data_IF_960579482004
#
_entry.id   IF_960579482004
#
_cell.length_a   1.000
_cell.length_b   1.000
_cell.length_c   1.000
_cell.angle_alpha   90.00
_cell.angle_beta   90.00
_cell.angle_gamma   90.00
#
_symmetry.space_group_name_H-M   'P 1'
#
loop_
_entity.id
_entity.type
_entity.pdbx_description
1 polymer ?
#
# COMPACT_ATOMS: atom_id res chain seq x y z
N UNK A 1 65.79 33.22 -6.67
CA UNK A 1 65.57 32.24 -6.76
C UNK A 1 64.29 31.32 -5.93
N UNK A 2 63.75 32.17 -5.14
CA UNK A 2 62.66 31.74 -4.20
C UNK A 2 61.75 32.29 -4.35
N UNK A 3 61.52 33.32 -5.47
CA UNK A 3 60.04 33.91 -5.86
C UNK A 3 59.70 32.96 -6.96
N UNK A 4 60.35 32.50 -7.95
CA UNK A 4 60.00 31.60 -8.60
C UNK A 4 59.35 30.21 -8.16
N UNK A 5 60.60 29.57 -7.19
CA UNK A 5 59.59 27.96 -6.46
C UNK A 5 57.98 28.44 -5.85
N UNK A 6 58.03 29.49 -5.46
CA UNK A 6 57.21 29.84 -4.83
C UNK A 6 55.89 30.23 -5.89
N UNK A 7 55.90 30.45 -6.55
CA UNK A 7 54.93 31.03 -7.97
C UNK A 7 54.75 29.79 -8.50
N UNK A 8 55.65 28.51 -8.75
CA UNK A 8 55.02 27.34 -8.87
C UNK A 8 54.20 26.48 -7.87
N UNK A 9 54.85 26.56 -6.99
CA UNK A 9 53.95 26.28 -5.69
C UNK A 9 52.57 26.15 -5.55
N UNK A 10 52.46 27.70 -5.29
CA UNK A 10 51.10 28.28 -5.61
C UNK A 10 50.58 27.95 -7.08
N UNK A 11 50.79 28.30 -7.99
CA UNK A 11 50.06 27.38 -9.31
C UNK A 11 49.24 25.64 -9.12
N UNK A 12 50.52 25.01 -8.92
CA UNK A 12 50.34 23.72 -8.91
C UNK A 12 49.41 23.37 -7.89
N UNK A 13 49.19 24.08 -6.83
CA UNK A 13 48.43 24.10 -5.48
C UNK A 13 46.99 24.49 -6.18
N UNK A 14 46.76 25.85 -6.66
CA UNK A 14 45.48 26.20 -7.41
C UNK A 14 44.97 24.77 -8.59
N UNK A 15 45.70 24.55 -9.21
CA UNK A 15 45.63 23.39 -10.21
C UNK A 15 44.88 22.19 -9.62
N UNK A 16 45.48 21.62 -8.35
CA UNK A 16 44.68 20.35 -7.93
C UNK A 16 43.37 20.59 -7.27
N UNK A 17 43.59 21.65 -6.36
CA UNK A 17 42.32 22.24 -5.50
C UNK A 17 40.81 22.73 -6.94
N UNK A 18 41.53 23.51 -7.83
CA UNK A 18 40.38 23.40 -9.06
C UNK A 18 40.14 22.25 -9.31
N UNK A 19 40.75 21.14 -9.72
CA UNK A 19 40.60 19.96 -10.24
C UNK A 19 39.88 19.02 -9.67
N UNK A 20 39.95 19.08 -8.34
CA UNK A 20 39.11 18.29 -6.81
C UNK A 20 37.76 18.91 -6.63
N UNK A 21 38.12 20.13 -6.71
CA UNK A 21 36.98 20.97 -7.16
C UNK A 21 35.65 20.31 -8.34
N UNK A 22 36.15 20.47 -9.44
CA UNK A 22 35.06 19.83 -10.46
C UNK A 22 35.22 18.88 -11.03
N UNK A 23 36.07 17.80 -10.32
CA UNK A 23 35.50 16.31 -9.91
C UNK A 23 34.29 16.08 -8.80
N UNK A 24 33.97 16.86 -7.74
CA UNK A 24 33.65 16.78 -6.68
C UNK A 24 32.28 17.44 -7.23
N UNK A 25 31.92 18.84 -8.42
CA UNK A 25 30.84 18.88 -8.18
C UNK A 25 30.20 18.20 -9.36
N UNK A 26 31.24 17.22 -10.74
CA UNK A 26 30.81 16.80 -11.55
C UNK A 26 30.16 15.07 -10.70
N UNK A 27 30.81 14.46 -10.12
CA UNK A 27 30.29 13.23 -9.17
C UNK A 27 28.65 13.78 -8.72
N UNK A 28 28.70 14.91 -8.01
CA UNK A 28 27.47 15.07 -7.06
C UNK A 28 26.24 15.68 -8.47
N UNK A 29 26.55 16.21 -9.46
CA UNK A 29 25.57 16.33 -10.71
C UNK A 29 25.44 14.89 -11.34
N UNK A 30 26.40 13.92 -11.52
CA UNK A 30 25.91 12.53 -11.98
C UNK A 30 25.39 11.85 -10.63
N UNK A 31 25.58 11.95 -9.77
CA UNK A 31 24.50 11.54 -8.89
C UNK A 31 23.34 11.76 -8.49
N UNK A 32 22.77 13.24 -8.58
CA UNK A 32 21.66 13.73 -8.27
C UNK A 32 20.86 13.41 -9.92
N UNK A 33 21.59 13.68 -11.28
CA UNK A 33 20.90 13.15 -12.12
C UNK A 33 20.27 12.02 -12.58
N UNK A 34 21.43 10.70 -11.15
CA UNK A 34 20.61 9.30 -11.66
C UNK A 34 19.42 9.18 -10.23
N UNK A 35 19.34 10.02 -9.72
CA UNK A 35 18.45 9.76 -8.13
C UNK A 35 17.33 10.39 -9.49
N UNK A 36 17.59 11.35 -9.98
CA UNK A 36 16.10 11.82 -10.75
C UNK A 36 15.48 11.06 -11.54
N UNK A 37 16.39 10.28 -12.71
CA UNK A 37 16.13 9.48 -13.54
C UNK A 37 15.45 8.24 -12.84
N UNK A 38 16.14 7.79 -11.93
CA UNK A 38 15.10 6.44 -10.96
C UNK A 38 14.25 7.12 -10.26
N UNK A 39 14.11 8.24 -9.57
CA UNK A 39 12.51 8.24 -9.58
C UNK A 39 11.62 8.75 -10.64
N UNK A 40 11.83 8.93 -11.65
CA UNK A 40 11.24 9.53 -12.41
C UNK A 40 10.75 7.67 -13.10
N UNK A 41 11.47 6.89 -13.54
CA UNK A 41 11.38 5.63 -13.47
C UNK A 41 10.34 4.80 -12.44
N UNK A 42 10.38 5.16 -11.42
CA UNK A 42 9.09 4.94 -10.32
C UNK A 42 7.94 4.97 -10.34
N UNK A 43 8.35 6.36 -11.04
CA UNK A 43 7.05 6.95 -11.21
C UNK A 43 6.42 6.99 -12.25
N UNK A 44 7.16 6.59 -14.00
CA UNK A 44 6.56 5.62 -14.68
C UNK A 44 6.03 4.64 -14.68
N UNK A 45 6.97 3.36 -14.06
CA UNK A 45 6.24 2.55 -13.35
C UNK A 45 4.68 2.36 -12.65
N UNK A 46 4.90 3.31 -11.41
CA UNK A 46 3.43 3.69 -10.82
C UNK A 46 2.12 3.98 -11.20
N UNK A 47 2.75 5.01 -12.63
CA UNK A 47 1.69 5.30 -13.61
C UNK A 47 1.00 4.37 -14.61
N UNK A 48 2.01 3.49 -15.01
CA UNK A 48 1.78 2.15 -16.07
C UNK A 48 0.58 1.45 -15.77
N UNK A 49 0.16 0.77 -17.15
CA UNK A 49 -0.96 -0.21 -17.08
C UNK A 49 -1.18 -1.00 -16.55
N UNK A 50 0.39 -1.43 -15.72
CA UNK A 50 -0.07 -3.19 -15.35
C UNK A 50 -0.15 -2.50 -13.59
N UNK A 51 0.48 -1.48 -13.23
CA UNK A 51 0.08 -1.32 -11.51
C UNK A 51 -0.96 0.20 -11.58
N UNK A 52 -1.30 0.85 -12.21
CA UNK A 52 -2.74 1.11 -12.39
C UNK A 52 -3.81 0.35 -12.30
N UNK A 53 -4.11 -0.83 -13.04
CA UNK A 53 -4.58 -2.26 -13.22
C UNK A 53 -4.77 -2.64 -11.68
N UNK A 54 -3.34 -2.86 -11.32
CA UNK A 54 -3.24 -3.63 -9.93
C UNK A 54 -3.77 -3.23 -8.83
N UNK A 55 -3.85 -1.31 -8.77
CA UNK A 55 -4.73 -0.82 -7.93
C UNK A 55 -5.26 -0.43 -7.75
N UNK A 56 -6.59 -0.25 -8.66
CA UNK A 56 -7.47 -1.05 -8.59
C UNK A 56 -8.40 -2.27 -8.35
N UNK A 57 -8.09 -3.29 -8.69
CA UNK A 57 -7.78 -4.56 -8.41
C UNK A 57 -7.67 -4.73 -6.86
N UNK A 58 -6.97 -4.36 -6.32
CA UNK A 58 -6.06 -4.76 -4.75
C UNK A 58 -7.36 -3.72 -4.19
N UNK A 59 -7.65 -2.48 -4.84
CA UNK A 59 -8.52 -1.63 -3.83
C UNK A 59 -10.06 -2.53 -3.84
N UNK A 60 -10.11 -2.97 -4.81
CA UNK A 60 -11.79 -3.44 -4.71
C UNK A 60 -11.60 -4.64 -4.17
N UNK A 61 -10.62 -5.66 -4.24
CA UNK A 61 -10.34 -6.85 -3.43
C UNK A 61 -10.21 -6.18 -1.94
N UNK A 62 -9.53 -5.62 -1.68
CA UNK A 62 -9.35 -5.29 -0.48
C UNK A 62 -10.79 -4.68 0.32
N UNK A 63 -11.57 -4.12 -0.70
CA UNK A 63 -13.24 -3.29 0.16
C UNK A 63 -13.60 -4.68 0.54
N UNK A 64 -14.21 -5.65 -0.13
CA UNK A 64 -14.48 -7.38 0.16
C UNK A 64 -13.65 -7.78 1.39
N UNK A 65 -12.66 -7.19 2.09
CA UNK A 65 -11.75 -8.39 2.63
C UNK A 65 -11.07 -7.56 3.70
N UNK A 66 -11.48 -6.33 3.96
CA UNK A 66 -10.83 -4.87 5.25
C UNK A 66 -10.76 -5.53 6.31
N UNK A 67 -11.49 -6.44 7.01
CA UNK A 67 -11.46 -7.15 8.47
C UNK A 67 -9.92 -8.04 8.15
N UNK A 68 -9.63 -8.73 7.10
CA UNK A 68 -8.51 -10.13 7.09
C UNK A 68 -7.38 -8.89 7.20
N UNK A 69 -6.38 -9.83 8.00
CA UNK A 69 -5.08 -9.40 8.26
C UNK A 69 -4.52 -9.78 6.76
N UNK A 70 -2.95 -9.58 7.06
CA UNK A 70 -2.17 -9.85 5.66
C UNK A 70 -1.93 -11.67 5.63
N UNK A 71 -1.55 -12.48 6.67
CA UNK A 71 -1.80 -13.63 6.71
C UNK A 71 -3.01 -14.44 5.88
N UNK A 72 -4.02 -13.87 6.61
CA UNK A 72 -5.30 -14.50 6.20
C UNK A 72 -5.82 -14.23 4.42
N UNK A 73 -5.38 -13.12 4.41
CA UNK A 73 -5.50 -13.11 2.56
C UNK A 73 -4.53 -13.96 1.92
N UNK A 74 -3.02 -14.13 2.68
CA UNK A 74 -2.62 -15.44 2.38
C UNK A 74 -3.05 -16.95 1.63
N UNK A 75 -3.97 -17.03 2.88
CA UNK A 75 -4.44 -18.28 3.23
C UNK A 75 -5.84 -18.53 2.70
N UNK A 76 -6.34 -17.49 2.20
CA UNK A 76 -8.04 -17.83 1.53
C UNK A 76 -8.12 -18.32 0.30
N UNK A 77 -8.93 -18.70 0.02
CA UNK A 77 -9.17 -19.72 -1.31
C UNK A 77 -9.15 -18.76 -2.34
N UNK A 78 -8.52 -19.48 -3.77
CA UNK A 78 -7.90 -18.77 -4.76
C UNK A 78 -9.22 -19.18 -5.53
N UNK A 79 -9.71 -17.62 -6.03
CA UNK A 79 -10.76 -17.76 -7.07
C UNK A 79 -10.67 -18.07 -7.73
N UNK A 80 -11.55 -18.84 -8.91
CA UNK A 80 -11.19 -19.66 -10.16
C UNK A 80 -11.15 -18.43 -11.19
N UNK A 81 -9.92 -17.96 -11.44
CA UNK A 81 -9.42 -16.88 -11.97
C UNK A 81 -8.04 -16.05 -11.63
N UNK A 82 -7.44 -15.16 -12.33
CA UNK A 82 -6.60 -13.52 -12.24
C UNK A 82 -6.82 -14.09 -10.74
N UNK A 83 -5.76 -13.88 -10.03
CA UNK A 83 -5.75 -14.13 -8.58
C UNK A 83 -5.28 -12.61 -7.93
N UNK A 84 -6.40 -12.14 -7.61
CA UNK A 84 -6.77 -10.70 -6.59
C UNK A 84 -5.54 -10.82 -5.69
N UNK A 85 -5.01 -11.31 -5.05
CA UNK A 85 -4.14 -11.73 -3.90
C UNK A 85 -2.61 -10.57 -4.55
N UNK A 86 -2.87 -11.19 -5.85
CA UNK A 86 -0.87 -10.55 -6.98
C UNK A 86 -1.24 -9.23 -7.16
N UNK A 87 -2.78 -8.44 -7.48
CA UNK A 87 -2.70 -7.39 -7.85
C UNK A 87 -2.53 -6.43 -6.59
N UNK A 88 -2.69 -6.51 -4.80
CA UNK A 88 -2.60 -6.66 -3.80
C UNK A 88 -1.02 -6.46 -3.43
N UNK A 89 -0.50 -7.67 -3.69
CA UNK A 89 0.77 -8.12 -3.55
C UNK A 89 1.90 -7.08 -4.48
N UNK A 90 1.50 -7.02 -5.36
CA UNK A 90 2.29 -6.07 -6.71
C UNK A 90 2.30 -4.06 -5.92
N UNK A 91 1.08 -3.66 -5.37
CA UNK A 91 1.25 -2.70 -4.51
C UNK A 91 1.87 -2.65 -3.51
N UNK A 92 1.86 -3.69 -3.01
CA UNK A 92 3.03 -3.77 -1.71
C UNK A 92 4.56 -3.75 -2.09
N UNK A 93 4.72 -4.31 -3.11
CA UNK A 93 6.13 -5.01 -3.47
C UNK A 93 6.41 -3.10 -4.57
N UNK A 94 5.94 -2.54 -4.73
CA UNK A 94 6.05 -1.14 -5.30
C UNK A 94 6.46 -0.57 -4.24
N UNK A 95 5.53 -0.28 -3.04
CA UNK A 95 6.18 0.13 -1.68
C UNK A 95 7.35 -0.03 -1.13
N UNK A 96 7.59 -1.25 -1.29
CA UNK A 96 8.59 -1.97 -0.40
C UNK A 96 10.37 -1.38 -1.15
N UNK A 97 9.61 -2.11 -2.55
CA UNK A 97 11.08 -1.42 -3.33
C UNK A 97 11.27 0.39 -3.23
N UNK A 98 9.96 1.32 -3.25
CA UNK A 98 10.44 2.61 -3.02
C UNK A 98 10.86 2.82 -1.60
N UNK A 99 10.66 2.38 -0.97
CA UNK A 99 11.27 2.13 0.69
C UNK A 99 13.09 2.06 1.09
N UNK A 100 13.42 0.93 0.11
CA UNK A 100 14.71 0.50 -0.03
C UNK A 100 15.42 1.38 -0.74
N UNK A 101 15.13 1.74 -1.51
CA UNK A 101 15.71 2.77 -2.65
C UNK A 101 15.83 4.23 -2.13
N UNK A 102 14.64 4.55 -0.75
CA UNK A 102 14.49 5.59 -0.06
C UNK A 102 15.94 5.81 0.80
N UNK A 103 16.01 4.57 1.47
CA UNK A 103 17.49 4.39 2.63
C UNK A 103 18.33 4.02 1.94
N UNK A 104 18.77 4.05 0.82
CA UNK A 104 20.04 3.87 0.12
C UNK A 104 20.18 5.40 -0.81
N UNK A 105 19.64 6.02 -0.24
CA UNK A 105 19.47 7.41 -1.12
C UNK A 105 19.93 7.84 -2.83
N UNK A 106 18.77 6.98 -2.99
CA UNK A 106 18.81 6.26 -4.78
C UNK A 106 17.35 7.16 -5.18
N UNK A 107 16.91 7.83 -4.77
CA UNK A 107 15.62 8.52 -5.22
C UNK A 107 15.57 10.36 -4.92
N UNK A 108 15.18 10.98 -5.21
CA UNK A 108 15.06 12.51 -5.07
C UNK A 108 14.08 12.06 -3.49
N UNK A 109 14.59 12.72 -2.66
CA UNK A 109 13.65 12.64 -1.40
C UNK A 109 12.66 14.21 -1.79
N UNK A 110 12.98 15.35 -1.98
CA UNK A 110 11.91 15.93 -2.04
C UNK A 110 10.43 15.42 -3.15
N UNK A 111 11.14 14.98 -4.34
CA UNK A 111 10.12 15.09 -5.59
C UNK A 111 9.47 13.55 -5.00
N UNK A 112 9.29 12.59 -4.34
CA UNK A 112 8.80 11.77 -4.05
C UNK A 112 7.80 11.84 -3.31
N UNK A 113 7.98 13.03 -1.96
CA UNK A 113 6.51 13.01 -1.49
C UNK A 113 5.60 13.80 -2.10
N UNK A 114 5.60 14.99 -3.64
CA UNK A 114 4.74 15.06 -4.40
C UNK A 114 4.45 13.91 -5.55
N UNK A 115 5.35 13.02 -5.71
CA UNK A 115 4.79 11.73 -6.46
C UNK A 115 4.04 10.91 -6.30
N UNK A 116 4.34 10.73 -4.66
CA UNK A 116 3.70 9.14 -3.94
C UNK A 116 3.09 9.86 -2.81
N UNK A 117 3.22 10.77 -2.12
CA UNK A 117 2.60 11.17 -1.03
C UNK A 117 1.33 10.71 -0.75
N UNK A 118 0.45 11.87 -1.56
CA UNK A 118 -1.14 11.48 -1.47
C UNK A 118 -1.22 10.45 -1.79
N UNK A 119 -1.21 9.42 -2.60
CA UNK A 119 -1.62 7.91 -2.79
C UNK A 119 -1.38 6.79 -1.55
N UNK A 120 0.24 7.35 -1.08
CA UNK A 120 0.46 6.35 -0.30
C UNK A 120 -0.23 6.52 1.20
N UNK A 121 -0.11 7.94 1.21
CA UNK A 121 -1.18 8.08 3.14
C UNK A 121 -2.43 7.52 2.75
N UNK A 122 -3.05 7.28 1.41
CA UNK A 122 -4.08 6.98 1.31
C UNK A 122 -4.60 5.17 1.33
N UNK A 123 -3.21 4.53 0.90
CA UNK A 123 -3.11 3.23 1.24
C UNK A 123 -2.75 3.23 2.81
N UNK A 124 -1.90 3.82 3.33
CA UNK A 124 -1.52 3.54 4.50
C UNK A 124 -2.58 3.55 5.90
N UNK A 125 -3.46 4.42 5.65
CA UNK A 125 -4.75 4.95 6.12
C UNK A 125 -6.13 3.69 5.96
N UNK A 126 -6.31 3.57 4.57
CA UNK A 126 -6.97 2.83 4.26
C UNK A 126 -7.28 1.53 4.43
N UNK A 127 -5.29 0.58 4.27
CA UNK A 127 -5.62 -0.42 4.28
C UNK A 127 -4.28 -0.97 5.62
N UNK A 128 -3.26 -0.49 5.21
CA UNK A 128 -1.50 -1.00 5.53
C UNK A 128 -1.81 -0.71 7.00
N UNK A 129 -2.07 0.25 7.52
CA UNK A 129 -1.83 0.73 9.07
C UNK A 129 -2.22 -0.58 9.80
N UNK A 130 -3.73 -0.93 9.71
CA UNK A 130 -4.32 -2.29 10.54
C UNK A 130 -4.17 -3.47 9.91
N UNK A 131 -4.29 -3.57 8.92
CA UNK A 131 -3.51 -4.74 8.21
C UNK A 131 -2.35 -5.42 8.31
N UNK A 132 -1.09 -4.64 8.46
CA UNK A 132 0.52 -4.90 9.01
C UNK A 132 0.74 -4.86 10.51
N UNK A 133 -0.43 -3.84 10.92
CA UNK A 133 -0.05 -4.16 12.73
C UNK A 133 -0.49 -5.22 12.93
N UNK A 134 -1.03 -6.51 12.41
CA UNK A 134 -1.19 -7.71 12.91
C UNK A 134 -0.33 -8.78 12.37
N UNK A 135 0.41 -8.54 11.69
CA UNK A 135 1.76 -9.62 11.40
C UNK A 135 2.77 -9.42 11.66
N UNK A 136 3.91 -10.43 11.37
CA UNK A 136 5.36 -10.42 11.62
C UNK A 136 6.16 -10.51 10.64
N UNK A 137 5.71 -10.09 9.79
CA UNK A 137 6.01 -10.17 8.49
C UNK A 137 7.15 -8.84 7.96
N UNK A 138 8.56 -9.26 7.87
CA UNK A 138 9.34 -8.03 7.47
C UNK A 138 9.18 -6.59 6.07
N UNK A 139 7.81 -7.34 5.31
CA UNK A 139 7.92 -5.75 4.60
C UNK A 139 6.96 -4.99 5.63
N UNK A 140 6.33 -5.18 6.56
CA UNK A 140 5.38 -4.33 7.61
C UNK A 140 6.32 -3.38 8.10
N UNK A 141 7.40 -3.70 8.66
CA UNK A 141 8.38 -2.88 8.89
C UNK A 141 9.17 -1.80 7.89
N UNK A 142 9.57 -2.21 6.35
CA UNK A 142 9.83 -1.22 5.74
C UNK A 142 9.16 -0.38 5.37
N UNK A 143 7.72 -0.77 5.28
CA UNK A 143 5.86 -0.14 4.86
C UNK A 143 6.01 1.22 6.49
N UNK A 144 6.07 0.57 7.72
CA UNK A 144 6.15 1.36 8.31
C UNK A 144 7.37 2.79 8.25
N UNK A 145 8.29 2.26 8.26
CA UNK A 145 9.85 3.03 7.74
C UNK A 145 9.57 3.92 6.88
N UNK A 146 8.85 3.64 6.00
CA UNK A 146 8.06 4.47 4.85
C UNK A 146 7.50 5.33 4.76
N UNK A 147 6.34 5.26 5.62
CA UNK A 147 5.38 6.06 6.15
C UNK A 147 5.44 7.20 6.91
N UNK A 148 7.18 6.74 7.73
CA UNK A 148 7.79 7.63 8.80
C UNK A 148 8.25 8.53 8.41
N UNK A 149 9.01 7.93 7.55
CA UNK A 149 9.86 9.08 6.30
C UNK A 149 9.14 9.93 5.79
N UNK A 150 7.90 9.47 5.22
CA UNK A 150 7.36 10.65 4.11
C UNK A 150 6.64 11.56 5.49
N UNK A 151 6.07 10.84 6.58
CA UNK A 151 5.23 11.83 7.40
C UNK A 151 6.11 12.89 8.15
N UNK A 152 7.97 13.51 8.35
CA UNK A 152 9.27 13.82 8.93
C UNK A 152 9.08 14.00 7.35
N UNK A 153 9.32 13.74 6.15
CA UNK A 153 9.37 14.88 5.05
C UNK A 153 8.43 15.59 5.01
N UNK A 154 6.98 15.34 5.22
CA UNK A 154 6.20 16.48 5.25
C UNK A 154 6.12 17.50 6.38
N UNK A 155 6.59 17.11 7.39
CA UNK A 155 7.11 18.22 8.58
C UNK A 155 8.12 19.46 7.83
N UNK A 156 9.22 18.70 7.53
CA UNK A 156 10.78 19.13 7.03
C UNK A 156 10.14 20.83 5.50
N UNK A 157 9.31 20.02 4.94
CA UNK A 157 8.78 20.68 3.61
C UNK A 157 7.68 21.36 4.13
N UNK A 158 7.14 22.03 5.59
CA UNK A 158 6.24 22.87 5.92
C UNK A 158 4.56 22.33 5.79
N UNK A 159 4.65 20.74 5.09
CA UNK A 159 3.10 20.00 4.31
C UNK A 159 2.87 18.86 5.01
N UNK A 160 3.06 19.48 6.48
CA UNK A 160 2.10 18.38 7.79
C UNK A 160 0.71 18.52 7.20
N UNK A 161 -0.12 19.58 6.88
CA UNK A 161 -1.13 19.86 6.63
C UNK A 161 -2.15 18.57 5.52
N UNK A 162 -0.79 18.68 4.57
CA UNK A 162 -0.93 18.12 3.10
C UNK A 162 -1.04 16.16 4.10
N UNK A 163 -0.02 16.31 4.90
CA UNK A 163 -0.08 15.02 5.27
C UNK A 163 -1.52 14.20 5.55
N UNK A 164 -1.81 15.48 6.75
CA UNK A 164 -2.80 15.17 7.48
C UNK A 164 -4.36 15.09 6.97
N UNK A 165 -4.46 15.80 6.06
CA UNK A 165 -5.41 16.03 4.58
C UNK A 165 -5.65 14.42 4.43
N UNK A 166 -4.43 13.95 3.53
CA UNK A 166 -4.17 13.11 2.42
C UNK A 166 -4.81 11.66 3.40
N UNK A 167 -4.35 11.72 5.23
CA UNK A 167 -4.33 10.32 5.70
C UNK A 167 -6.05 10.56 6.00
N UNK A 168 -6.38 11.95 6.69
CA UNK A 168 -7.48 12.08 7.03
C UNK A 168 -8.57 11.66 5.56
N UNK A 169 -8.26 11.55 4.37
CA UNK A 169 -9.25 11.23 3.01
C UNK A 169 -9.22 9.62 3.38
N UNK A 170 -8.17 8.90 3.13
CA UNK A 170 -7.96 7.13 3.62
C UNK A 170 -8.86 7.25 4.84
N UNK A 171 -8.50 7.53 6.26
CA UNK A 171 -9.47 7.03 7.10
C UNK A 171 -11.10 6.98 6.85
N UNK A 172 -11.44 8.03 6.40
CA UNK A 172 -12.88 8.71 6.24
C UNK A 172 -13.07 7.59 5.30
N UNK A 173 -12.92 7.20 4.16
CA UNK A 173 -13.04 6.23 3.23
C UNK A 173 -13.42 4.99 3.99
N UNK A 174 -12.48 4.09 4.72
CA UNK A 174 -11.99 3.26 5.53
C UNK A 174 -13.14 3.15 6.15
N UNK A 175 -13.50 3.96 6.89
CA UNK A 175 -14.94 3.97 8.25
C UNK A 175 -15.91 4.30 7.64
N UNK A 176 -16.13 5.27 6.30
CA UNK A 176 -17.41 4.46 5.06
C UNK A 176 -17.87 3.22 4.83
N UNK A 177 -16.64 2.61 4.49
CA UNK A 177 -16.54 1.63 4.11
C UNK A 177 -17.39 0.21 5.22
N UNK A 178 -16.22 0.39 6.71
CA UNK A 178 -16.67 -0.53 7.96
C UNK A 178 -18.27 0.25 8.16
N UNK A 179 -18.35 1.11 8.00
CA UNK A 179 -20.04 1.63 8.43
C UNK A 179 -20.92 0.28 7.37
N UNK A 180 -20.78 0.04 6.21
CA UNK A 180 -21.27 -0.55 5.15
C UNK A 180 -21.37 -1.71 5.60
N UNK A 181 -20.40 -2.46 6.24
CA UNK A 181 -20.38 -3.65 6.16
C UNK A 181 -21.13 -3.97 7.51
N UNK A 182 -20.98 -3.29 8.75
CA UNK A 182 -22.19 -3.36 9.78
C UNK A 182 -23.59 -3.13 9.44
N UNK A 183 -24.27 -2.58 8.54
CA UNK A 183 -25.24 -2.53 7.75
C UNK A 183 -25.87 -3.82 7.16
N UNK A 184 -24.57 -3.89 6.38
CA UNK A 184 -24.88 -5.23 5.76
C UNK A 184 -24.89 -6.56 6.24
N UNK A 185 -23.97 -6.75 6.84
CA UNK A 185 -23.87 -7.94 8.50
C UNK A 185 -25.21 -8.10 8.85
N UNK A 186 -25.67 -6.65 9.35
CA UNK A 186 -27.83 -6.47 9.85
C UNK A 186 -28.55 -6.93 9.10
N UNK A 187 -28.29 -5.87 7.90
CA UNK A 187 -29.47 -6.67 6.63
C UNK A 187 -29.76 -7.96 6.75
N UNK A 188 -28.16 -8.68 6.18
CA UNK A 188 -28.06 -10.34 6.22
C UNK A 188 -28.94 -11.25 7.41
N UNK A 189 -28.13 -10.82 8.74
CA UNK A 189 -28.64 -11.04 9.49
C UNK A 189 -30.23 -10.86 9.91
N UNK A 190 -31.19 -10.08 9.22
CA UNK A 190 -32.35 -9.75 9.15
C UNK A 190 -33.45 -10.87 8.05
N UNK A 191 -32.71 -10.39 6.96
CA UNK A 191 -32.79 -11.40 5.86
C UNK A 191 -32.80 -12.98 6.13
N UNK A 192 -31.96 -13.02 7.05
CA UNK A 192 -31.53 -14.58 7.54
C UNK A 192 -32.85 -14.89 8.24
N UNK A 193 -33.34 -13.94 9.34
CA UNK A 193 -34.41 -14.30 10.21
C UNK A 193 -35.25 -13.70 9.75
N UNK A 194 -35.67 -12.71 8.61
CA UNK A 194 -36.77 -13.01 8.06
C UNK A 194 -37.36 -14.14 7.21
N UNK A 195 -36.57 -15.07 6.73
CA UNK A 195 -36.92 -16.22 5.88
C UNK A 195 -36.75 -17.67 6.70
N UNK A 196 -36.04 -17.16 8.25
CA UNK A 196 -36.56 -18.31 8.99
C UNK A 196 -37.82 -17.96 9.77
N UNK A 197 -38.36 -16.81 9.85
CA UNK A 197 -39.58 -16.94 11.01
C UNK A 197 -40.72 -16.97 9.60
N UNK A 198 -40.55 -16.86 8.34
CA UNK A 198 -41.26 -17.23 7.22
C UNK A 198 -41.34 -19.20 7.51
N UNK A 199 -39.79 -19.36 7.61
CA UNK A 199 -39.83 -21.10 7.52
C UNK A 199 -40.87 -21.68 8.60
N UNK A 200 -40.57 -21.03 9.79
CA UNK A 200 -41.21 -21.30 11.24
C UNK A 200 -42.92 -21.54 11.29
N UNK A 201 -43.42 -20.47 10.55
CA UNK A 201 -44.47 -19.78 10.27
C UNK A 201 -45.27 -21.02 9.24
N UNK A 202 -44.43 -21.77 8.51
CA UNK A 202 -44.97 -23.00 7.74
C UNK A 202 -44.87 -24.23 8.07
N UNK A 203 -43.94 -24.31 9.50
CA UNK A 203 -43.41 -25.76 9.97
C UNK A 203 -44.12 -25.83 11.20
N UNK A 204 -44.84 -26.92 11.32
CA UNK A 204 -45.73 -27.63 12.44
C UNK A 204 -44.92 -28.62 12.94
N UNK A 205 -43.18 -28.99 12.61
CA UNK A 205 -43.09 -29.91 13.32
C UNK A 205 -41.54 -29.42 14.05
N UNK A 206 -40.62 -29.70 15.08
CA UNK A 206 -39.67 -29.42 15.62
C UNK A 206 -38.59 -30.35 15.35
N UNK A 207 -37.45 -29.84 14.64
CA UNK A 207 -36.21 -30.42 14.40
C UNK A 207 -35.41 -28.90 14.36
N UNK A 208 -34.46 -29.33 15.01
CA UNK A 208 -33.11 -28.84 15.13
C UNK A 208 -31.86 -29.15 13.95
N UNK A 209 -31.87 -28.18 13.11
CA UNK A 209 -31.09 -28.16 12.04
C UNK A 209 -29.84 -26.82 11.85
N UNK A 210 -28.14 -27.85 11.98
CA UNK A 210 -27.27 -26.89 12.06
C UNK A 210 -27.02 -26.21 10.87
N UNK A 211 -27.43 -25.46 10.34
CA UNK A 211 -26.57 -24.58 8.86
C UNK A 211 -25.44 -24.69 9.28
N UNK A 212 -24.42 -25.37 8.01
CA UNK A 212 -23.15 -24.70 7.58
C UNK A 212 -23.04 -23.41 6.27
N UNK A 213 -23.11 -22.55 6.16
CA UNK A 213 -23.41 -21.40 5.36
C UNK A 213 -21.89 -21.32 4.15
N UNK A 214 -21.85 -21.70 3.42
CA UNK A 214 -20.56 -21.89 2.36
C UNK A 214 -21.18 -21.11 1.12
N UNK A 215 -20.36 -19.64 0.80
CA UNK A 215 -20.72 -18.86 0.44
C UNK A 215 -20.02 -18.85 -1.16
N UNK A 216 -20.44 -18.65 -2.22
CA UNK A 216 -20.61 -18.80 -3.60
C UNK A 216 -21.25 -17.60 -4.35
N UNK A 217 -20.57 -16.86 -5.30
CA UNK A 217 -20.86 -16.04 -5.62
C UNK A 217 -21.35 -16.19 -7.17
N UNK A 218 -22.91 -16.25 -7.26
CA UNK A 218 -23.91 -16.02 -8.58
C UNK A 218 -24.77 -17.86 -8.40
N UNK A 219 -25.90 -17.40 -8.44
CA UNK A 219 -27.12 -18.18 -8.94
C UNK A 219 -27.62 -19.51 -7.85
N UNK A 220 -28.41 -19.86 -7.36
CA UNK A 220 -29.21 -20.39 -6.96
C UNK A 220 -29.10 -21.03 -5.71
N UNK A 221 -29.66 -21.06 -4.47
CA UNK A 221 -29.52 -21.63 -3.38
C UNK A 221 -30.34 -23.04 -3.54
N UNK A 222 -29.71 -24.32 -3.66
CA UNK A 222 -29.73 -25.69 -3.31
C UNK A 222 -29.94 -26.14 -2.09
N UNK A 223 -30.93 -25.82 -1.26
CA UNK A 223 -31.13 -27.34 -0.25
C UNK A 223 -31.19 -28.67 -0.91
N UNK A 224 -29.93 -29.02 0.06
CA UNK A 224 -29.90 -30.86 -0.44
C UNK A 224 -29.92 -30.99 0.93
N UNK A 225 -31.22 -32.09 1.57
CA UNK A 225 -31.25 -32.59 2.49
C UNK A 225 -30.63 -34.05 2.48
N UNK A 226 -29.67 -34.04 3.59
CA UNK A 226 -29.43 -35.76 3.66
C UNK A 226 -29.47 -35.77 5.00
N UNK A 227 -30.64 -37.40 4.54
CA UNK A 227 -30.94 -37.68 5.76
C UNK A 227 -29.42 -38.83 6.30
N UNK A 228 -29.23 -38.76 7.01
CA UNK A 228 -28.91 -40.02 8.22
C UNK A 228 -29.58 -40.63 8.26
N UNK A 229 -29.50 -42.14 8.24
CA UNK A 229 -30.34 -43.54 8.54
C UNK A 229 -30.70 -43.08 10.07
#
# INVERSE_FOLDING_TARGET
>A
MTEELNAALVGGFIGVVSAAAIGFFTFRAHAAETRWATTMSFFNEFNGPALVTARNDARDYLKTRMLLSFAELGEAPRPSGEDPRHAHRSVIRFYERLAVMLRCHRLCDQVVLDLFGSIFAWWWKFCLEDQLGRTDWQAASELDDLAEWMRRRASLDGRTPDWERWCARGAKERASFLAGFEQLTVADQREAEAAYRRAASKSTVPIGIVITATYTPSTTVFFTSSSTA
#
